data_IF_454085516934
#
_entry.id   IF_454085516934
#
_cell.length_a   1.000
_cell.length_b   1.000
_cell.length_c   1.000
_cell.angle_alpha   90.00
_cell.angle_beta   90.00
_cell.angle_gamma   90.00
#
_symmetry.space_group_name_H-M   'P 1'
#
loop_
_entity.id
_entity.type
_entity.pdbx_description
1 polymer ?
#
# COMPACT_ATOMS: atom_id res chain seq x y z
N UNK A 1 2.18 0.26 15.24
CA UNK A 1 3.08 0.35 14.10
C UNK A 1 3.75 1.14 14.66
N UNK A 2 5.02 0.86 14.06
CA UNK A 2 6.06 1.96 13.95
C UNK A 2 6.29 2.17 12.31
N UNK A 3 6.95 3.22 12.12
CA UNK A 3 7.69 3.57 11.02
C UNK A 3 8.25 2.26 9.94
N UNK A 4 8.73 1.34 10.36
CA UNK A 4 9.31 -0.14 9.38
C UNK A 4 8.59 -0.35 9.32
N UNK A 5 7.28 -0.68 9.96
CA UNK A 5 6.32 -2.21 10.12
C UNK A 5 5.52 -1.62 8.90
N UNK A 6 5.20 -0.10 8.81
CA UNK A 6 4.50 1.15 7.54
C UNK A 6 4.90 0.47 6.64
N UNK A 7 6.74 0.47 6.64
CA UNK A 7 7.56 0.97 5.45
C UNK A 7 7.54 -0.46 4.60
N UNK A 8 7.55 -1.63 5.76
CA UNK A 8 7.90 -3.00 4.82
C UNK A 8 6.18 -3.53 4.69
N UNK A 9 5.36 -3.13 5.05
CA UNK A 9 3.77 -3.32 4.60
C UNK A 9 3.80 -2.70 3.57
N UNK A 10 4.12 -1.75 3.10
CA UNK A 10 4.42 -0.78 1.71
C UNK A 10 5.14 -1.26 0.51
N UNK A 11 5.87 -2.02 1.00
CA UNK A 11 7.14 -3.11 0.13
C UNK A 11 5.98 -4.32 -0.48
N UNK A 12 5.31 -4.92 0.28
CA UNK A 12 4.45 -5.90 0.13
C UNK A 12 3.49 -5.47 -0.28
N UNK A 13 2.51 -4.48 0.24
CA UNK A 13 1.45 -3.88 -1.21
C UNK A 13 2.18 -3.75 -2.86
N UNK A 14 2.99 -2.95 -2.81
CA UNK A 14 3.78 -2.36 -3.79
C UNK A 14 4.25 -3.36 -4.57
N UNK A 15 4.44 -4.84 -4.31
CA UNK A 15 5.10 -6.04 -4.94
C UNK A 15 3.80 -6.73 -5.31
N UNK A 16 2.51 -6.96 -4.82
CA UNK A 16 1.36 -7.30 -5.05
C UNK A 16 0.65 -6.70 -6.03
N UNK A 17 0.50 -5.36 -5.77
CA UNK A 17 0.12 -4.40 -6.57
C UNK A 17 0.53 -4.63 -8.05
N UNK A 18 1.95 -4.81 -8.19
CA UNK A 18 2.63 -5.04 -9.92
C UNK A 18 2.55 -6.28 -10.10
N UNK A 19 2.26 -7.33 -9.34
CA UNK A 19 1.88 -8.80 -10.22
C UNK A 19 0.60 -9.08 -10.43
N UNK A 20 -0.27 -8.26 -9.72
CA UNK A 20 -2.13 -8.18 -9.96
C UNK A 20 -1.97 -7.07 -10.81
N UNK A 21 -1.18 -6.25 -11.81
CA UNK A 21 -1.34 -5.28 -12.78
C UNK A 21 -2.05 -4.16 -12.23
N UNK A 22 -2.20 -3.78 -11.00
CA UNK A 22 -2.92 -2.66 -10.30
C UNK A 22 -2.31 -1.63 -11.29
N UNK A 23 -3.71 -0.75 -11.23
CA UNK A 23 -3.08 0.82 -12.30
C UNK A 23 -2.27 1.87 -11.57
N UNK A 24 -1.63 2.44 -11.84
CA UNK A 24 -1.02 3.58 -11.45
C UNK A 24 -2.19 4.73 -10.81
N UNK A 25 -3.14 4.32 -11.43
CA UNK A 25 -4.11 5.79 -11.39
C UNK A 25 -4.74 5.41 -10.32
N UNK A 26 -5.01 3.74 -10.08
CA UNK A 26 -6.03 3.60 -9.00
C UNK A 26 -5.61 3.92 -7.67
N UNK A 27 -3.58 3.63 -7.45
CA UNK A 27 -2.80 3.72 -6.26
C UNK A 27 -3.22 5.27 -5.91
N UNK A 28 -3.25 6.51 -6.80
CA UNK A 28 -3.30 7.56 -6.69
C UNK A 28 -4.63 7.78 -6.26
N UNK A 29 -5.92 7.27 -6.93
CA UNK A 29 -7.40 7.25 -6.38
C UNK A 29 -7.18 6.93 -4.82
N UNK A 30 -6.28 6.35 -4.42
CA UNK A 30 -6.48 5.84 -2.77
C UNK A 30 -6.04 7.40 -2.16
N UNK A 31 -5.15 7.86 -2.23
CA UNK A 31 -4.32 9.04 -1.67
C UNK A 31 -5.59 10.26 -1.81
N UNK A 32 -6.17 10.24 -3.07
CA UNK A 32 -6.85 10.96 -3.45
C UNK A 32 -8.01 10.84 -2.49
N UNK A 33 -8.65 10.11 -2.38
CA UNK A 33 -10.09 9.70 -1.71
C UNK A 33 -9.67 9.34 0.16
N UNK A 34 -8.32 9.23 0.30
CA UNK A 34 -8.12 9.29 1.91
C UNK A 34 -7.50 10.98 2.36
N UNK A 35 -7.31 12.05 1.10
CA UNK A 35 -7.11 13.26 1.77
C UNK A 35 -8.52 14.36 1.31
N UNK A 36 -9.60 13.44 1.06
CA UNK A 36 -10.72 14.15 0.44
C UNK A 36 -11.64 14.32 1.60
N UNK A 37 -11.11 13.59 2.95
CA UNK A 37 -11.87 14.03 4.18
C UNK A 37 -10.89 14.30 5.43
N UNK A 38 -11.59 14.28 6.73
CA UNK A 38 -10.62 14.17 7.92
C UNK A 38 -10.28 13.79 8.56
N UNK A 39 -9.22 13.04 9.38
CA UNK A 39 -9.08 12.38 10.40
C UNK A 39 -9.62 10.56 9.97
N UNK A 40 -10.07 10.38 11.13
CA UNK A 40 -10.34 8.65 10.62
C UNK A 40 -11.55 8.23 9.26
N UNK A 41 -12.55 9.35 9.43
CA UNK A 41 -13.38 9.59 8.23
C UNK A 41 -12.54 9.37 7.07
N UNK A 42 -12.00 10.11 6.54
CA UNK A 42 -11.20 9.43 5.47
C UNK A 42 -10.48 8.14 5.39
N UNK A 43 -9.99 7.82 6.25
CA UNK A 43 -9.68 6.04 5.98
C UNK A 43 -10.71 5.55 6.32
N UNK A 44 -11.88 5.18 6.81
CA UNK A 44 -13.04 4.72 6.55
C UNK A 44 -13.33 4.63 4.99
N UNK A 45 -13.13 5.46 4.57
CA UNK A 45 -13.97 6.19 3.21
C UNK A 45 -12.80 5.35 2.34
N UNK A 46 -11.61 5.10 2.51
CA UNK A 46 -10.85 4.67 1.25
C UNK A 46 -11.05 3.48 1.58
N UNK A 47 -11.17 2.72 3.14
CA UNK A 47 -11.45 1.03 3.05
C UNK A 47 -12.67 0.68 2.19
N UNK A 48 -14.09 1.39 2.43
CA UNK A 48 -14.91 1.53 1.50
C UNK A 48 -14.39 1.46 -0.14
N UNK A 49 -14.21 2.61 -0.49
CA UNK A 49 -13.64 2.63 -1.73
C UNK A 49 -13.04 1.48 -2.43
N UNK A 50 -11.52 1.13 -1.53
CA UNK A 50 -10.43 -0.04 -1.82
C UNK A 50 -12.04 -1.47 -1.96
N UNK A 51 -12.99 -1.43 -1.44
CA UNK A 51 -13.57 -3.15 -1.34
C UNK A 51 -14.59 -2.80 -2.93
N UNK A 52 -14.89 -0.83 -2.90
CA UNK A 52 -15.56 -1.47 -3.98
C UNK A 52 -15.08 -1.34 -5.63
N UNK A 53 -13.75 -1.13 -5.24
CA UNK A 53 -12.66 -1.45 -6.84
C UNK A 53 -12.56 -2.88 -6.71
N UNK A 54 -12.18 -3.71 -5.48
CA UNK A 54 -12.16 -4.99 -5.65
C UNK A 54 -13.40 -5.72 -6.41
N UNK A 55 -14.57 -5.67 -6.11
CA UNK A 55 -16.03 -6.20 -6.34
C UNK A 55 -15.87 -5.57 -8.06
N UNK A 56 -15.33 -4.57 -8.49
CA UNK A 56 -15.56 -4.27 -10.19
C UNK A 56 -13.97 -4.59 -10.44
N UNK A 57 -13.28 -5.44 -9.82
CA UNK A 57 -12.13 -6.49 -10.88
C UNK A 57 -11.36 -5.18 -11.18
N UNK A 58 -11.27 -4.02 -10.47
CA UNK A 58 -10.65 -3.34 -10.61
C UNK A 58 -9.23 -2.99 -10.22
N UNK A 59 -8.93 -3.66 -8.77
CA UNK A 59 -8.34 -3.63 -8.08
C UNK A 59 -7.24 -4.73 -7.26
N UNK A 60 -6.15 -5.28 -7.42
CA UNK A 60 -5.54 -7.03 -7.35
C UNK A 60 -5.90 -6.83 -5.63
N UNK A 61 -6.71 -8.28 -5.38
CA UNK A 61 -7.09 -8.63 -4.51
C UNK A 61 -6.31 -8.34 -3.04
N UNK A 62 -5.02 -9.23 -3.33
CA UNK A 62 -3.81 -9.55 -2.50
C UNK A 62 -3.54 -8.02 -2.17
N UNK A 63 -3.03 -7.27 -3.03
CA UNK A 63 -2.95 -5.60 -2.43
C UNK A 63 -4.02 -4.72 -1.83
N UNK A 64 -4.81 -4.87 -2.01
CA UNK A 64 -6.48 -4.67 -1.09
C UNK A 64 -6.05 -4.91 0.06
N UNK A 65 -6.13 -6.54 0.45
CA UNK A 65 -6.37 -7.14 1.45
C UNK A 65 -5.53 -6.56 2.48
N UNK A 66 -4.03 -6.40 2.16
CA UNK A 66 -3.12 -6.57 2.60
C UNK A 66 -3.25 -4.52 3.34
N UNK A 67 -3.66 -3.68 2.23
CA UNK A 67 -3.91 -2.47 2.97
C UNK A 67 -5.11 -2.34 3.34
N UNK A 68 -5.97 -2.95 3.69
CA UNK A 68 -7.32 -2.70 4.11
C UNK A 68 -7.20 -3.56 5.75
N UNK A 69 -6.00 -4.58 5.59
CA UNK A 69 -5.45 -4.59 7.24
C UNK A 69 -4.74 -3.80 7.78
N UNK A 70 -3.81 -2.96 6.80
CA UNK A 70 -3.50 -1.69 7.87
C UNK A 70 -4.10 -0.52 8.35
N UNK A 71 -4.91 -0.18 7.61
CA UNK A 71 -5.90 0.68 7.56
C UNK A 71 -6.52 0.11 8.76
N UNK A 72 -7.59 -0.51 8.99
CA UNK A 72 -8.05 -1.03 10.01
C UNK A 72 -6.99 -1.21 11.18
N UNK A 73 -6.29 -1.53 11.17
CA UNK A 73 -5.12 -1.62 12.36
C UNK A 73 -4.85 -0.05 13.58
N UNK A 74 -4.67 0.90 11.95
CA UNK A 74 -4.10 1.99 12.18
C UNK A 74 -5.41 3.07 13.13
N UNK A 75 -6.76 2.26 12.34
CA UNK A 75 -7.61 2.84 13.35
C UNK A 75 -7.94 2.21 14.35
N UNK A 76 -7.93 0.82 14.51
CA UNK A 76 -8.06 0.02 15.61
C UNK A 76 -6.44 1.00 17.15
N UNK A 77 -5.67 0.56 16.57
CA UNK A 77 -4.77 1.70 17.25
C UNK A 77 -5.04 3.18 18.05
N UNK A 78 -4.71 3.84 17.05
CA UNK A 78 -5.26 5.31 17.52
C UNK A 78 -6.15 6.19 16.22
N UNK A 79 -7.52 6.06 16.35
CA UNK A 79 -8.01 6.76 15.20
C UNK A 79 -7.44 8.39 14.86
N UNK A 80 -7.09 9.16 15.83
CA UNK A 80 -6.97 10.59 15.83
C UNK A 80 -5.67 10.86 14.67
N UNK A 81 -4.78 9.44 15.17
CA UNK A 81 -3.23 9.68 13.83
C UNK A 81 -3.46 8.49 12.68
N UNK A 82 -4.40 7.88 12.54
CA UNK A 82 -4.43 7.14 11.74
C UNK A 82 -4.47 7.32 10.21
N UNK A 83 -5.04 8.32 9.80
CA UNK A 83 -4.97 9.09 8.54
C UNK A 83 -3.36 9.24 8.40
N UNK A 84 -2.86 10.06 9.52
CA UNK A 84 -1.30 10.14 9.03
C UNK A 84 -0.64 8.77 8.82
N UNK A 85 -0.48 7.90 9.16
CA UNK A 85 0.14 6.43 9.05
C UNK A 85 -0.61 5.90 7.49
N UNK A 86 -1.57 6.11 7.22
CA UNK A 86 -2.66 5.95 5.94
C UNK A 86 -1.95 6.86 4.51
N UNK A 87 -1.65 7.84 5.31
CA UNK A 87 -1.01 8.74 4.28
C UNK A 87 0.57 8.48 4.13
N UNK A 88 1.02 8.18 4.81
CA UNK A 88 2.30 7.35 4.69
C UNK A 88 2.54 6.21 3.57
N UNK A 89 1.88 4.91 4.61
CA UNK A 89 1.76 3.52 4.06
C UNK A 89 1.72 3.81 2.54
N UNK A 90 0.29 4.75 2.46
CA UNK A 90 0.05 5.07 0.43
C UNK A 90 0.77 5.84 -0.13
N UNK A 91 1.57 6.63 0.71
CA UNK A 91 2.69 7.42 -0.31
C UNK A 91 3.50 6.63 -0.27
N UNK A 92 4.10 5.68 0.88
CA UNK A 92 5.05 4.86 0.56
C UNK A 92 4.96 3.82 -0.91
N UNK A 93 4.08 3.48 -0.78
CA UNK A 93 3.46 2.54 -1.79
C UNK A 93 3.39 3.40 -3.11
N UNK A 94 2.75 4.30 -3.20
CA UNK A 94 2.99 4.96 -4.14
C UNK A 94 4.28 5.21 -4.90
N UNK A 95 5.09 5.88 -4.46
CA UNK A 95 6.60 5.66 -4.64
C UNK A 95 7.50 4.09 -5.00
N UNK A 96 7.16 3.54 -4.46
CA UNK A 96 7.73 1.82 -4.38
C UNK A 96 7.34 1.11 -5.41
N UNK A 97 5.88 1.52 -6.14
CA UNK A 97 5.26 1.14 -7.15
C UNK A 97 5.87 1.66 -8.34
N UNK A 98 5.66 3.17 -8.65
CA UNK A 98 6.25 3.94 -9.36
C UNK A 98 7.61 3.61 -9.76
N UNK A 99 8.64 3.18 -8.61
CA UNK A 99 10.08 2.82 -9.04
C UNK A 99 10.41 1.39 -8.88
N UNK A 100 9.20 0.48 -8.53
CA UNK A 100 9.58 -1.14 -8.91
C UNK A 100 9.02 -1.19 -10.81
N UNK A 101 8.19 -0.41 -11.73
CA UNK A 101 8.08 -0.78 -12.98
C UNK A 101 9.49 -0.52 -13.58
N UNK A 102 9.98 0.50 -13.10
CA UNK A 102 11.15 1.01 -13.62
C UNK A 102 12.61 -0.52 -13.31
N UNK A 103 12.45 -0.97 -11.83
CA UNK A 103 12.95 -2.31 -11.38
C UNK A 103 12.53 -3.39 -11.78
N UNK A 104 12.33 -4.16 -12.65
CA UNK A 104 11.65 -4.91 -13.08
C UNK A 104 11.80 -6.03 -12.08
N UNK A 105 11.75 -6.19 -10.89
CA UNK A 105 12.14 -6.86 -9.49
C UNK A 105 11.23 -8.61 -9.90
N UNK A 106 12.19 -9.39 -9.63
CA UNK A 106 11.48 -10.98 -9.98
C UNK A 106 11.49 -10.88 -8.70
N UNK A 107 10.10 -10.97 -8.51
CA UNK A 107 9.13 -11.30 -7.43
C UNK A 107 8.68 -11.95 -6.69
N UNK A 108 9.60 -13.46 -6.91
CA UNK A 108 9.71 -14.15 -6.09
C UNK A 108 10.18 -13.94 -4.46
N UNK A 109 11.61 -13.85 -4.33
CA UNK A 109 12.24 -13.20 -3.18
C UNK A 109 11.41 -12.07 -2.02
N UNK A 110 10.62 -11.18 -2.76
CA UNK A 110 10.30 -9.68 -1.71
C UNK A 110 9.28 -10.69 -1.73
N UNK A 111 8.52 -11.91 -1.98
CA UNK A 111 7.26 -12.29 -1.42
C UNK A 111 7.17 -12.81 -0.42
N UNK A 112 8.40 -13.53 -0.24
CA UNK A 112 8.57 -14.17 1.37
C UNK A 112 9.32 -13.43 2.27
N UNK A 113 10.45 -12.29 2.39
CA UNK A 113 10.20 -11.57 3.04
C UNK A 113 9.58 -10.19 3.65
N UNK A 114 9.37 -9.69 2.12
CA UNK A 114 8.15 -8.47 2.64
C UNK A 114 8.28 -7.38 2.94
N UNK A 115 9.88 -7.20 2.97
CA UNK A 115 10.62 -6.03 3.72
C UNK A 115 11.24 -5.02 2.67
N UNK A 116 11.79 -3.62 3.22
CA UNK A 116 12.47 -2.66 2.52
C UNK A 116 14.03 -3.40 2.41
N UNK A 117 14.81 -4.20 3.64
CA UNK A 117 15.88 -4.09 3.21
C UNK A 117 16.59 -5.39 2.43
N UNK A 118 15.18 -6.28 1.93
CA UNK A 118 15.76 -7.46 1.10
C UNK A 118 15.65 -6.42 -0.33
N UNK A 119 13.97 -5.77 -0.45
CA UNK A 119 14.42 -4.81 -1.60
C UNK A 119 15.64 -3.98 -2.09
N UNK A 120 15.91 -3.34 -1.38
CA UNK A 120 17.35 -2.48 -1.42
C UNK A 120 18.58 -3.39 -1.85
N UNK A 121 18.64 -4.38 -0.90
CA UNK A 121 19.65 -5.20 -1.40
C UNK A 121 19.63 -5.83 -3.01
N UNK A 122 18.51 -6.09 -3.45
CA UNK A 122 18.04 -6.58 -4.49
C UNK A 122 18.50 -5.62 -5.71
N UNK A 123 18.06 -4.32 -5.09
CA UNK A 123 18.23 -3.02 -6.00
C UNK A 123 20.06 -2.65 -6.04
N UNK A 124 21.09 -3.15 -5.36
CA UNK A 124 22.17 -2.49 -5.02
C UNK A 124 22.76 -3.43 -6.40
N UNK A 125 22.66 -5.03 -6.10
CA UNK A 125 23.20 -5.92 -6.78
C UNK A 125 23.03 -6.07 -8.38
N UNK A 126 22.08 -4.93 -9.17
CA UNK A 126 22.25 -4.47 -10.22
C UNK A 126 23.76 -3.76 -10.90
#
# INVERSE_FOLDING_TARGET
>A
MNFEDILDSAVKVAVYAAEERTERAQINQLLEKLESETKSKGVIITIIHILRQVEREKFGKKAANEIIKNLKEFLDQNPETAKNNARELLGLVKWLYDGNRIVGLRSNQIRETGNFNTLLQEFLRR
#
